data_IF_823234383303
#
_entry.id   IF_823234383303
#
_cell.length_a   1.000
_cell.length_b   1.000
_cell.length_c   1.000
_cell.angle_alpha   90.00
_cell.angle_beta   90.00
_cell.angle_gamma   90.00
#
_symmetry.space_group_name_H-M   'P 1'
#
loop_
_entity.id
_entity.type
_entity.pdbx_description
1 polymer ?
#
# COMPACT_ATOMS: atom_id res chain seq x y z
N UNK A 1 33.24 8.05 37.44
CA UNK A 1 32.28 7.35 36.78
C UNK A 1 30.85 8.23 36.63
N UNK A 2 30.50 9.03 35.36
CA UNK A 2 29.25 9.26 35.23
C UNK A 2 28.63 8.51 33.93
N UNK A 3 27.83 8.26 34.50
CA UNK A 3 26.81 6.93 33.34
C UNK A 3 25.80 8.26 32.83
N UNK A 4 26.65 8.65 31.46
CA UNK A 4 24.93 9.37 30.93
C UNK A 4 23.77 8.75 29.98
N UNK A 5 22.85 8.61 30.82
CA UNK A 5 21.93 8.01 30.51
C UNK A 5 21.10 8.79 29.75
N UNK A 6 21.22 8.26 27.97
CA UNK A 6 20.93 8.54 27.27
C UNK A 6 19.33 8.68 27.14
N UNK A 7 18.32 9.82 27.44
CA UNK A 7 16.97 9.95 27.25
C UNK A 7 16.11 9.51 25.65
N UNK A 8 15.46 8.83 26.29
CA UNK A 8 15.03 7.73 24.69
C UNK A 8 14.25 9.64 24.16
N UNK A 9 14.70 9.71 23.02
CA UNK A 9 14.18 10.71 21.55
C UNK A 9 12.78 10.30 21.90
N UNK A 10 12.16 11.14 22.11
CA UNK A 10 10.34 11.09 22.16
C UNK A 10 9.88 11.45 20.64
N UNK A 11 9.72 10.54 19.80
CA UNK A 11 9.35 10.45 18.44
C UNK A 11 7.97 11.30 18.44
N UNK A 12 8.08 12.80 18.02
CA UNK A 12 6.58 13.38 17.80
C UNK A 12 6.05 12.36 16.53
N UNK A 13 5.37 11.60 17.25
CA UNK A 13 4.13 10.96 16.72
C UNK A 13 3.42 11.32 15.80
N UNK A 14 4.10 11.91 14.76
CA UNK A 14 3.06 12.25 12.77
C UNK A 14 1.91 11.09 13.01
N UNK A 15 1.09 12.10 12.78
CA UNK A 15 -0.31 11.08 12.27
C UNK A 15 -0.13 10.71 11.09
N UNK A 16 -0.33 9.12 11.01
CA UNK A 16 -0.06 8.62 9.82
C UNK A 16 -0.70 8.64 8.62
N UNK A 17 -0.58 8.24 7.72
CA UNK A 17 -0.62 8.68 5.98
C UNK A 17 -1.09 7.49 5.55
N UNK A 18 -2.29 7.65 4.72
CA UNK A 18 -2.78 6.78 3.77
C UNK A 18 -2.60 7.59 2.60
N UNK A 19 -2.42 6.66 1.17
CA UNK A 19 -2.51 7.45 -0.14
C UNK A 19 -3.28 6.60 -1.01
N UNK A 20 -4.28 6.83 -1.35
CA UNK A 20 -5.37 6.14 -2.54
C UNK A 20 -4.52 7.03 -3.76
N UNK A 21 -4.17 5.84 -4.96
CA UNK A 21 -3.80 6.36 -6.20
C UNK A 21 -4.91 5.45 -7.21
N UNK A 22 -6.04 6.25 -7.39
CA UNK A 22 -7.07 5.42 -8.26
C UNK A 22 -7.12 6.37 -9.67
N UNK A 23 -7.42 5.46 -10.78
CA UNK A 23 -7.19 5.57 -11.70
C UNK A 23 -8.54 6.21 -12.65
N UNK A 24 -8.22 7.15 -13.54
CA UNK A 24 -9.54 7.95 -14.15
C UNK A 24 -11.00 6.76 -14.40
N UNK A 25 -11.99 7.12 -13.56
CA UNK A 25 -13.17 6.82 -14.12
C UNK A 25 -13.75 5.69 -13.05
N UNK A 26 -12.87 5.04 -12.25
CA UNK A 26 -13.44 4.57 -11.12
C UNK A 26 -14.37 4.78 -9.99
N UNK A 27 -15.05 6.08 -10.37
CA UNK A 27 -15.91 7.04 -9.64
C UNK A 27 -16.52 6.11 -8.46
N UNK A 28 -17.29 4.42 -8.23
CA UNK A 28 -17.42 4.20 -7.28
C UNK A 28 -16.31 3.65 -6.55
N UNK A 29 -14.97 3.24 -6.78
CA UNK A 29 -13.65 3.30 -5.57
C UNK A 29 -13.77 4.46 -5.47
N UNK A 30 -13.22 5.02 -6.00
CA UNK A 30 -12.96 6.26 -5.36
C UNK A 30 -13.95 7.22 -4.45
N UNK A 31 -15.43 6.70 -4.77
CA UNK A 31 -16.28 6.93 -3.88
C UNK A 31 -16.22 6.27 -2.27
N UNK A 32 -16.33 4.89 -2.73
CA UNK A 32 -15.80 4.19 -0.85
C UNK A 32 -15.34 4.36 -0.66
N UNK A 33 -13.69 4.79 -1.10
CA UNK A 33 -12.59 5.22 -0.76
C UNK A 33 -12.79 6.47 0.32
N UNK A 34 -13.49 7.42 -0.40
CA UNK A 34 -14.18 8.62 0.24
C UNK A 34 -15.16 8.53 0.94
N UNK A 35 -16.06 7.49 0.73
CA UNK A 35 -17.37 6.94 2.26
C UNK A 35 -16.21 6.52 3.23
N UNK A 36 -15.19 5.63 3.13
CA UNK A 36 -14.67 5.33 4.30
C UNK A 36 -13.93 6.02 5.19
N UNK A 37 -13.29 7.06 4.15
CA UNK A 37 -12.67 8.04 4.94
C UNK A 37 -13.42 9.41 5.48
N UNK A 38 -14.46 9.40 5.01
CA UNK A 38 -15.88 10.34 5.70
C UNK A 38 -16.10 9.81 6.71
N UNK A 39 -16.15 8.31 6.96
CA UNK A 39 -16.92 7.60 8.16
C UNK A 39 -15.94 7.87 8.93
N UNK A 40 -14.42 7.42 8.54
CA UNK A 40 -13.12 7.87 9.86
C UNK A 40 -12.91 9.04 10.30
N UNK A 41 -13.61 10.12 9.34
CA UNK A 41 -12.85 11.45 9.45
C UNK A 41 -13.45 12.22 10.59
N UNK A 42 -14.17 11.78 11.66
CA UNK A 42 -14.56 12.32 13.07
C UNK A 42 -12.91 11.87 13.66
N UNK A 43 -12.29 10.89 13.59
CA UNK A 43 -11.48 10.59 14.41
C UNK A 43 -9.66 11.30 14.02
N UNK A 44 -9.14 12.01 13.68
CA UNK A 44 -8.40 13.11 13.16
C UNK A 44 -6.50 11.98 13.15
N UNK A 45 -6.58 10.41 13.57
CA UNK A 45 -5.52 9.43 13.41
C UNK A 45 -5.35 9.05 12.11
N UNK A 46 -5.45 9.35 11.09
CA UNK A 46 -5.08 8.86 9.70
C UNK A 46 -5.26 9.92 8.93
N UNK A 47 -4.53 10.79 8.08
CA UNK A 47 -4.19 11.78 6.87
C UNK A 47 -4.51 10.85 6.10
N UNK A 48 -5.39 10.95 5.40
CA UNK A 48 -6.08 10.06 3.62
C UNK A 48 -6.08 10.91 2.78
N UNK A 49 -5.04 10.90 1.67
CA UNK A 49 -5.39 11.47 0.51
C UNK A 49 -5.84 10.65 -0.90
N UNK A 50 -6.38 11.19 -1.77
CA UNK A 50 -6.79 10.52 -2.74
C UNK A 50 -6.64 11.36 -3.99
N UNK A 51 -5.30 10.81 -5.03
CA UNK A 51 -4.61 11.24 -5.92
C UNK A 51 -5.46 10.44 -7.05
N UNK A 52 -6.06 10.66 -7.96
CA UNK A 52 -6.77 10.42 -9.27
C UNK A 52 -5.88 11.09 -10.54
N UNK A 53 -4.88 10.46 -11.43
CA UNK A 53 -4.30 10.63 -12.36
C UNK A 53 -4.91 10.54 -13.29
N UNK A 54 -4.87 11.75 -14.25
CA UNK A 54 -5.44 11.44 -15.57
C UNK A 54 -4.39 10.97 -16.64
N UNK A 55 -3.20 11.13 -16.01
CA UNK A 55 -2.54 10.75 -16.85
C UNK A 55 -1.29 9.43 -16.90
N UNK A 56 -0.68 8.50 -17.30
CA UNK A 56 -0.44 7.39 -16.57
C UNK A 56 1.29 7.43 -16.42
N UNK A 57 1.70 9.18 -16.84
CA UNK A 57 2.99 9.53 -16.60
C UNK A 57 3.14 10.04 -14.72
N UNK A 58 1.81 10.95 -14.44
CA UNK A 58 1.11 11.11 -13.34
C UNK A 58 1.77 9.71 -11.84
N UNK A 59 1.20 8.39 -12.22
CA UNK A 59 1.35 7.46 -11.52
C UNK A 59 2.44 7.04 -10.78
N UNK A 60 3.82 7.45 -11.59
CA UNK A 60 5.30 6.79 -10.73
C UNK A 60 5.29 7.92 -9.73
N UNK A 61 5.54 9.13 -9.60
CA UNK A 61 5.78 10.05 -8.83
C UNK A 61 4.93 9.78 -7.29
N UNK A 62 3.80 9.44 -7.57
CA UNK A 62 2.32 9.61 -6.59
C UNK A 62 3.10 8.09 -5.51
N UNK A 63 3.22 6.98 -6.36
CA UNK A 63 3.53 5.81 -5.98
C UNK A 63 5.23 6.05 -5.09
N UNK A 64 5.88 6.72 -5.26
CA UNK A 64 7.10 7.28 -4.80
C UNK A 64 7.01 8.31 -3.37
N UNK A 65 5.48 9.06 -3.52
CA UNK A 65 5.20 10.02 -2.24
C UNK A 65 5.37 9.11 -1.08
N UNK A 66 6.31 9.24 0.09
CA UNK A 66 6.19 8.82 1.40
C UNK A 66 4.91 8.79 2.25
N UNK A 67 4.15 7.79 2.18
CA UNK A 67 3.12 7.41 2.70
C UNK A 67 3.71 6.01 3.92
N UNK A 68 2.41 5.98 5.02
CA UNK A 68 2.58 4.79 5.88
C UNK A 68 1.65 3.53 4.83
N UNK A 69 0.76 4.12 4.19
CA UNK A 69 0.23 2.80 3.20
C UNK A 69 -0.19 3.62 1.86
N UNK A 70 -0.13 2.97 0.87
CA UNK A 70 -0.39 3.09 -0.43
C UNK A 70 -2.06 2.29 -1.19
N UNK A 71 -2.59 2.56 -1.81
CA UNK A 71 -3.40 2.03 -2.18
C UNK A 71 -3.88 1.97 -2.93
N UNK A 72 -3.78 0.98 -4.48
CA UNK A 72 -3.72 0.97 -5.58
C UNK A 72 -5.31 0.94 -6.58
N UNK A 73 -5.25 1.46 -7.14
CA UNK A 73 -6.40 0.52 -7.74
C UNK A 73 -5.42 0.17 -9.01
N UNK A 74 -4.90 -1.70 -8.85
CA UNK A 74 -4.20 -1.86 -9.67
C UNK A 74 -4.94 -3.29 -10.07
N UNK A 75 -4.49 -4.05 -11.44
CA UNK A 75 -5.11 -5.48 -11.73
C UNK A 75 -3.89 -5.88 -12.05
N UNK A 76 -4.33 -7.36 -11.86
CA UNK A 76 -3.34 -8.80 -11.67
C UNK A 76 -3.07 -9.42 -13.03
N UNK A 77 -3.88 -8.69 -13.84
CA UNK A 77 -4.03 -9.20 -15.53
C UNK A 77 -2.72 -9.00 -16.12
N UNK A 78 -2.21 -9.69 -17.26
CA UNK A 78 -1.14 -9.33 -17.46
C UNK A 78 -1.26 -8.17 -19.03
N UNK A 79 0.08 -7.33 -18.82
CA UNK A 79 0.64 -7.52 -17.59
C UNK A 79 -0.07 -6.85 -16.54
N UNK A 80 0.61 -6.96 -15.35
CA UNK A 80 0.74 -6.54 -14.21
C UNK A 80 0.79 -4.36 -14.05
N UNK A 81 -0.49 -4.35 -13.58
CA UNK A 81 -0.61 -2.55 -13.83
C UNK A 81 -1.66 -1.73 -12.45
N UNK A 82 -0.84 -0.78 -12.56
CA UNK A 82 -1.64 0.19 -11.96
C UNK A 82 -2.61 1.49 -13.02
N UNK A 83 -3.73 1.40 -12.74
CA UNK A 83 -4.61 2.07 -13.83
C UNK A 83 -4.60 1.33 -15.41
N UNK A 84 -3.61 2.46 -16.24
CA UNK A 84 -2.84 1.89 -17.60
C UNK A 84 -1.34 1.61 -17.56
N UNK A 85 -0.18 2.15 -16.33
CA UNK A 85 1.03 1.62 -15.86
C UNK A 85 1.26 0.75 -15.82
N UNK A 86 1.87 0.15 -16.55
CA UNK A 86 2.23 -1.21 -16.19
C UNK A 86 3.77 -1.06 -14.94
N UNK A 87 3.25 -2.26 -14.26
CA UNK A 87 4.48 -1.98 -13.03
C UNK A 87 5.42 -2.79 -13.23
N UNK A 88 6.24 -2.11 -12.93
CA UNK A 88 8.30 -2.42 -13.78
C UNK A 88 8.93 -1.56 -13.07
N UNK A 89 9.75 -2.15 -12.35
CA UNK A 89 10.85 -0.82 -11.72
C UNK A 89 11.23 -0.12 -12.37
N UNK A 90 11.59 -0.01 -13.67
CA UNK A 90 12.51 0.70 -14.28
C UNK A 90 11.31 1.89 -14.97
N UNK A 91 9.77 1.63 -14.87
CA UNK A 91 9.17 2.74 -15.07
C UNK A 91 8.52 3.43 -13.46
N UNK A 92 8.41 3.03 -12.36
CA UNK A 92 8.55 3.53 -10.98
C UNK A 92 9.39 4.17 -10.71
N UNK A 93 11.03 3.46 -10.97
CA UNK A 93 11.77 4.30 -10.28
C UNK A 93 11.85 5.87 -10.72
N UNK A 94 12.64 6.94 -10.31
CA UNK A 94 13.01 8.23 -11.12
C UNK A 94 14.54 7.72 -10.82
N UNK A 95 15.30 9.19 -11.88
CA UNK A 95 16.63 9.16 -11.98
C UNK A 95 17.74 8.83 -11.17
N UNK A 96 17.29 9.02 -9.94
CA UNK A 96 17.85 8.33 -8.43
C UNK A 96 17.60 6.69 -8.09
N UNK A 97 17.42 6.23 -9.00
CA UNK A 97 16.93 4.92 -8.61
C UNK A 97 15.75 4.69 -7.68
N UNK A 98 15.20 5.29 -7.10
CA UNK A 98 14.20 5.59 -5.78
C UNK A 98 13.11 4.94 -6.13
N UNK A 99 12.19 3.71 -5.66
CA UNK A 99 10.99 3.32 -5.89
C UNK A 99 10.02 3.28 -4.61
N UNK A 100 9.18 3.02 -4.47
CA UNK A 100 8.04 2.65 -3.64
C UNK A 100 8.49 2.35 -1.98
N UNK A 101 8.23 3.07 -0.88
CA UNK A 101 9.15 3.10 -0.01
C UNK A 101 7.75 2.52 0.76
N UNK A 102 6.64 2.87 0.82
CA UNK A 102 5.49 2.70 1.72
C UNK A 102 5.63 1.43 2.45
N UNK A 103 5.61 0.79 3.31
CA UNK A 103 5.43 0.18 4.38
C UNK A 103 4.19 -0.77 4.27
N UNK A 104 3.16 -0.50 3.96
CA UNK A 104 2.11 -1.12 3.23
C UNK A 104 1.44 -0.68 1.52
N UNK A 105 1.09 -1.39 1.16
CA UNK A 105 0.63 -1.59 -0.16
C UNK A 105 -0.69 -2.36 -0.18
N UNK A 106 -1.59 -1.84 -0.34
CA UNK A 106 -3.14 -2.43 -1.00
C UNK A 106 -3.61 -2.32 -1.96
N UNK A 107 -4.04 -3.50 -2.54
CA UNK A 107 -4.50 -3.60 -4.11
C UNK A 107 -6.19 -3.42 -4.03
N UNK A 108 -6.76 -2.57 -4.67
CA UNK A 108 -8.13 -2.43 -4.91
C UNK A 108 -9.05 -2.85 -5.32
N UNK A 109 -8.04 -3.96 -6.21
CA UNK A 109 -8.95 -4.70 -7.76
C UNK A 109 -8.72 -6.07 -7.87
N UNK A 110 -9.29 -6.67 -8.83
CA UNK A 110 -8.61 -8.32 -9.02
C UNK A 110 -7.35 -8.40 -9.12
N UNK A 111 -7.03 -10.05 -8.55
CA UNK A 111 -5.39 -10.30 -8.63
C UNK A 111 -4.52 -9.78 -8.62
N UNK A 112 -4.82 -8.95 -7.52
CA UNK A 112 -3.80 -7.90 -6.41
C UNK A 112 -2.92 -9.13 -5.89
N UNK A 113 -2.71 -10.19 -5.82
CA UNK A 113 -2.15 -11.50 -4.78
C UNK A 113 -1.68 -12.42 -5.36
N UNK A 114 -1.63 -11.98 -6.89
CA UNK A 114 -1.48 -12.96 -8.17
C UNK A 114 -0.07 -13.23 -8.11
N UNK A 115 1.14 -14.13 -7.90
CA UNK A 115 2.27 -14.56 -8.31
C UNK A 115 3.27 -13.44 -9.27
N UNK A 116 2.48 -13.27 -9.91
CA UNK A 116 2.98 -12.12 -11.59
C UNK A 116 2.79 -10.43 -10.72
N UNK A 117 1.58 -10.10 -10.54
CA UNK A 117 1.39 -8.76 -9.85
C UNK A 117 2.20 -9.06 -8.49
N UNK A 118 2.28 -9.90 -7.71
CA UNK A 118 3.33 -9.92 -6.33
C UNK A 118 4.46 -9.64 -6.59
N UNK A 119 5.38 -10.13 -8.12
CA UNK A 119 6.66 -10.19 -8.43
C UNK A 119 6.79 -8.49 -9.09
N UNK A 120 6.11 -8.24 -9.65
CA UNK A 120 6.09 -7.03 -10.31
C UNK A 120 6.26 -5.57 -9.45
N UNK A 121 5.28 -5.98 -7.99
CA UNK A 121 4.92 -4.98 -6.82
C UNK A 121 7.17 -4.90 -6.81
N UNK A 122 6.98 -5.98 -6.22
CA UNK A 122 8.28 -6.70 -5.74
C UNK A 122 9.62 -5.86 -6.28
N UNK A 123 9.39 -5.90 -7.68
CA UNK A 123 10.48 -4.84 -8.61
C UNK A 123 10.47 -3.59 -8.68
N UNK A 124 9.35 -3.01 -7.88
CA UNK A 124 8.93 -1.86 -7.58
C UNK A 124 9.29 -1.41 -6.12
N UNK A 125 10.01 -1.57 -5.15
CA UNK A 125 10.06 -1.42 -3.76
C UNK A 125 11.63 -1.12 -3.84
N UNK A 126 11.78 -0.55 -2.65
CA UNK A 126 13.01 -0.24 -2.05
C UNK A 126 13.16 -0.28 -1.01
N UNK A 127 12.14 -0.57 -0.22
CA UNK A 127 12.06 -1.09 1.12
C UNK A 127 10.96 -2.29 1.23
N UNK A 128 11.22 -3.09 2.35
CA UNK A 128 9.89 -4.36 2.72
C UNK A 128 8.71 -3.51 2.77
N UNK A 129 7.57 -4.29 2.23
CA UNK A 129 6.68 -4.11 2.67
C UNK A 129 5.03 -4.96 2.58
N UNK A 130 4.17 -4.48 3.56
CA UNK A 130 3.39 -5.80 3.56
C UNK A 130 2.05 -5.49 2.58
N UNK A 131 2.16 -6.26 1.28
CA UNK A 131 1.30 -6.59 0.07
C UNK A 131 -0.17 -6.72 1.00
N UNK A 132 -1.15 -6.12 0.59
CA UNK A 132 -2.36 -6.83 1.17
C UNK A 132 -3.60 -6.91 -0.26
N UNK A 133 -3.54 -7.86 -0.93
CA UNK A 133 -4.59 -8.28 -2.27
C UNK A 133 -5.35 -9.28 -2.34
N UNK A 134 -6.17 -9.09 -3.43
CA UNK A 134 -7.10 -10.86 -3.60
C UNK A 134 -6.16 -11.06 -4.82
N UNK A 135 -6.19 -12.60 -4.49
CA UNK A 135 -5.93 -13.87 -5.29
C UNK A 135 -6.68 -14.24 -6.52
N UNK A 136 -8.09 -13.17 -6.92
CA UNK A 136 -9.10 -13.29 -7.09
C UNK A 136 -9.81 -12.25 -7.53
N UNK A 137 -11.44 -12.02 -8.11
CA UNK A 137 -12.01 -10.81 -8.87
C UNK A 137 -12.56 -10.78 -7.39
N UNK A 138 -12.79 -9.06 -6.66
CA UNK A 138 -13.14 -8.17 -6.35
C UNK A 138 -14.41 -7.76 -6.34
N UNK A 139 -15.18 -8.32 -6.07
CA UNK A 139 -16.68 -6.93 -5.71
C UNK A 139 -16.21 -5.65 -5.42
N UNK A 140 -16.76 -4.55 -5.56
CA UNK A 140 -16.75 -3.14 -5.72
C UNK A 140 -16.97 -3.33 -4.30
N UNK A 141 -17.70 -3.79 -3.82
CA UNK A 141 -18.78 -3.91 -2.12
C UNK A 141 -17.48 -3.91 -1.41
N UNK A 142 -16.56 -5.28 -1.95
CA UNK A 142 -15.53 -5.12 -0.59
C UNK A 142 -14.63 -4.33 -0.06
N UNK A 143 -14.57 -3.47 -1.15
CA UNK A 143 -13.73 -1.91 -0.69
C UNK A 143 -14.26 -1.44 0.51
N UNK A 144 -15.71 -1.44 0.86
CA UNK A 144 -16.02 -1.27 1.97
C UNK A 144 -15.82 -1.81 3.07
N UNK A 145 -15.95 -3.11 2.91
CA UNK A 145 -15.21 -3.94 3.93
C UNK A 145 -13.48 -4.20 4.77
N UNK A 146 -12.64 -4.18 3.70
CA UNK A 146 -11.39 -3.84 3.35
C UNK A 146 -10.95 -2.60 4.20
N UNK A 147 -11.12 -1.32 3.30
CA UNK A 147 -10.81 -0.71 3.80
C UNK A 147 -10.59 0.31 5.29
N UNK A 148 -11.55 0.31 5.73
CA UNK A 148 -11.75 0.66 7.31
C UNK A 148 -11.62 -0.21 8.07
N UNK A 149 -11.13 -1.43 8.40
CA UNK A 149 -10.22 -1.95 9.31
C UNK A 149 -8.87 -2.04 9.12
N UNK A 150 -8.60 -1.68 7.57
CA UNK A 150 -7.15 -1.29 7.42
C UNK A 150 -6.73 0.06 8.31
N UNK A 151 -7.28 1.11 7.28
CA UNK A 151 -6.93 2.08 8.53
C UNK A 151 -7.42 2.15 9.65
N UNK A 152 -8.25 1.69 10.37
CA UNK A 152 -8.25 1.79 12.08
C UNK A 152 -6.92 0.71 12.35
N UNK A 153 -6.18 -0.20 11.94
CA UNK A 153 -4.79 -0.82 12.37
C UNK A 153 -4.09 0.26 11.61
N UNK A 154 -4.06 1.39 11.04
CA UNK A 154 -2.96 2.27 10.99
C UNK A 154 -3.15 3.15 11.95
N UNK A 155 -4.41 3.37 11.92
CA UNK A 155 -4.19 4.62 13.58
C UNK A 155 -4.09 3.90 14.64
N UNK A 156 -3.70 2.36 14.76
CA UNK A 156 -3.76 1.80 16.49
C UNK A 156 -2.17 1.78 16.72
N UNK A 157 -1.75 1.87 15.52
CA UNK A 157 -0.29 1.27 14.88
C UNK A 157 0.81 2.83 15.13
N UNK A 158 0.31 3.76 14.16
CA UNK A 158 0.75 4.76 14.37
C UNK A 158 2.01 5.14 13.10
N UNK A 159 2.37 5.97 12.84
CA UNK A 159 3.41 6.03 11.48
C UNK A 159 4.94 5.70 11.73
N UNK A 160 5.31 5.26 10.57
CA UNK A 160 6.77 4.86 10.61
C UNK A 160 7.14 3.84 11.25
N UNK A 161 6.28 3.01 11.25
CA UNK A 161 6.25 1.47 11.75
C UNK A 161 6.77 0.40 10.80
N UNK A 162 7.72 -0.02 10.57
CA UNK A 162 8.35 -1.13 9.85
C UNK A 162 7.56 -2.03 9.62
N UNK A 163 7.53 -2.42 7.90
CA UNK A 163 6.64 -3.43 7.33
C UNK A 163 6.86 -4.73 7.89
N UNK A 164 8.14 -5.63 8.79
CA UNK A 164 8.48 -6.02 9.20
C UNK A 164 7.31 -6.55 10.60
N UNK A 165 7.26 -5.45 11.60
CA UNK A 165 5.96 -5.67 12.17
C UNK A 165 4.66 -5.35 12.55
N UNK A 166 4.28 -4.99 11.13
CA UNK A 166 2.96 -4.78 10.77
C UNK A 166 2.43 -6.30 10.42
N UNK A 167 2.97 -7.43 9.80
CA UNK A 167 2.96 -8.56 8.83
C UNK A 167 1.81 -9.52 9.48
N UNK A 168 2.39 -9.70 10.85
CA UNK A 168 1.02 -10.35 11.74
C UNK A 168 -0.06 -9.75 11.76
N UNK A 169 -0.23 -8.55 12.11
CA UNK A 169 -1.21 -7.63 12.37
C UNK A 169 -2.24 -7.24 11.03
N UNK A 170 -1.67 -7.25 10.25
CA UNK A 170 -1.83 -7.17 8.89
C UNK A 170 -2.82 -8.88 8.46
N UNK A 171 -2.04 -9.63 8.60
CA UNK A 171 -2.49 -11.30 8.60
C UNK A 171 -3.93 -11.97 9.55
N UNK A 172 -3.35 -11.37 10.26
CA UNK A 172 -4.56 -11.52 11.57
C UNK A 172 -6.00 -10.83 10.98
N UNK A 173 -5.95 -9.86 10.59
CA UNK A 173 -6.71 -8.67 10.40
C UNK A 173 -7.75 -9.29 9.37
N UNK A 174 -7.10 -9.66 8.15
CA UNK A 174 -7.57 -10.81 7.14
C UNK A 174 -8.07 -11.40 7.41
N UNK A 175 -7.58 -12.36 8.26
CA UNK A 175 -8.47 -13.73 8.30
C UNK A 175 -9.17 -13.21 9.27
N UNK A 176 -9.36 -12.72 10.27
CA UNK A 176 -10.61 -11.89 10.85
C UNK A 176 -12.10 -11.57 10.51
N UNK A 177 -11.96 -10.95 9.01
CA UNK A 177 -13.21 -10.56 8.17
C UNK A 177 -13.64 -11.77 7.77
N UNK A 178 -12.64 -13.25 7.20
CA UNK A 178 -13.06 -14.16 7.01
C UNK A 178 -14.02 -13.89 5.52
N UNK A 179 -15.41 -14.65 5.52
CA UNK A 179 -16.20 -15.22 4.33
C UNK A 179 -16.23 -13.46 3.79
N UNK A 180 -16.40 -12.28 4.51
CA UNK A 180 -16.28 -10.99 3.63
C UNK A 180 -15.22 -10.41 2.82
N UNK A 181 -14.05 -11.19 3.60
CA UNK A 181 -12.56 -10.65 2.77
C UNK A 181 -12.03 -12.05 1.51
N UNK A 182 -12.96 -12.37 1.63
CA UNK A 182 -12.40 -14.06 0.91
C UNK A 182 -11.49 -13.76 -0.14
N UNK A 183 -10.59 -14.69 -0.91
CA UNK A 183 -9.37 -14.36 -1.22
C UNK A 183 -8.58 -13.45 -1.26
N UNK A 184 -8.84 -12.55 -0.14
CA UNK A 184 -7.73 -11.40 0.35
C UNK A 184 -6.72 -12.61 1.33
N UNK A 185 -5.54 -11.60 0.93
CA UNK A 185 -4.44 -12.31 1.67
C UNK A 185 -3.12 -11.10 1.70
N UNK A 186 -2.39 -11.11 3.16
CA UNK A 186 -1.10 -10.31 3.46
C UNK A 186 -0.19 -11.09 3.30
N UNK A 187 1.20 -10.17 2.41
CA UNK A 187 2.19 -10.70 2.50
C UNK A 187 3.13 -9.93 2.74
N UNK A 188 4.37 -10.21 3.14
CA UNK A 188 5.52 -9.41 3.49
C UNK A 188 6.65 -9.41 2.18
N UNK A 189 6.99 -8.42 1.61
CA UNK A 189 7.45 -8.44 0.18
C UNK A 189 8.94 -7.86 0.60
N UNK A 190 9.84 -8.38 0.51
CA UNK A 190 11.30 -7.92 0.38
C UNK A 190 11.42 -7.34 -0.99
N UNK A 191 11.96 -6.09 -1.24
CA UNK A 191 12.80 -5.99 -2.58
C UNK A 191 13.97 -6.93 -2.93
N UNK A 192 14.11 -6.95 -4.68
CA UNK A 192 14.83 -8.04 -4.92
C UNK A 192 16.12 -7.32 -4.30
N UNK A 193 17.02 -8.82 -3.93
CA UNK A 193 18.32 -8.30 -3.36
C UNK A 193 19.32 -7.92 -4.92
N UNK A 194 20.54 -6.55 -4.60
CA UNK A 194 20.93 -5.71 -5.69
C UNK A 194 21.90 -6.64 -6.62
N UNK A 195 21.86 -7.83 -6.13
CA UNK A 195 22.61 -8.97 -7.04
C UNK A 195 22.44 -9.25 -8.40
N UNK A 196 21.28 -8.64 -9.35
CA UNK A 196 21.56 -8.46 -10.79
C UNK A 196 20.86 -7.57 -11.61
N UNK A 197 21.71 -6.07 -11.17
CA UNK A 197 21.52 -5.05 -11.79
C UNK A 197 22.52 -5.08 -13.01
N UNK A 198 23.04 -5.72 -13.01
CA UNK A 198 24.74 -5.68 -14.27
C UNK A 198 24.36 -6.30 -15.90
N UNK A 199 22.86 -7.00 -15.62
CA UNK A 199 22.87 -8.32 -17.02
C UNK A 199 21.63 -7.70 -17.47
N UNK A 200 20.89 -6.46 -17.87
CA UNK A 200 19.88 -6.48 -18.89
C UNK A 200 19.96 -5.29 -19.42
#
# INVERSE_FOLDING_TARGET
MHQQTARPRTSTSRTPTALFVVWNSASRVAQHVRDATAAHAGSSAVTVTVATPQHTHEIPPLLRTPADMVVLDGHGYLPPRVGRLELTGHRIRDHHGQGITAPIIVIGACYGADPLFVDAVRDCLDRPAVLVGCDGETDLCQAGTIYPPLLDLLARQGANILAEHRADDLHALVDELGDTAAGWQARLLTPPTATHAASR
#
